data_IF_868807689285
#
_entry.id   IF_868807689285
#
_cell.length_a   1.000
_cell.length_b   1.000
_cell.length_c   1.000
_cell.angle_alpha   90.00
_cell.angle_beta   90.00
_cell.angle_gamma   90.00
#
_symmetry.space_group_name_H-M   'P 1'
#
loop_
_entity.id
_entity.type
_entity.pdbx_description
1 polymer ?
#
# COMPACT_ATOMS: atom_id res chain seq x y z
N UNK A 1 32.21 19.47 -38.17
CA UNK A 1 31.97 20.04 -36.30
C UNK A 1 30.87 19.44 -36.78
N UNK A 2 30.14 18.62 -36.49
CA UNK A 2 28.44 18.33 -36.39
C UNK A 2 28.61 17.00 -35.61
N UNK A 3 29.63 15.91 -35.71
CA UNK A 3 29.80 14.59 -34.69
C UNK A 3 29.91 14.43 -33.75
N UNK A 4 30.70 15.81 -32.98
CA UNK A 4 31.30 15.46 -31.93
C UNK A 4 29.99 15.75 -31.03
N UNK A 5 29.23 16.62 -31.29
CA UNK A 5 28.09 16.76 -30.33
C UNK A 5 27.18 15.43 -30.00
N UNK A 6 27.09 14.73 -30.50
CA UNK A 6 26.06 13.86 -30.73
C UNK A 6 26.69 12.66 -29.49
N UNK A 7 27.57 12.22 -29.54
CA UNK A 7 28.39 11.14 -28.77
C UNK A 7 27.94 12.04 -26.88
N UNK A 8 27.93 13.38 -26.96
CA UNK A 8 28.76 14.08 -25.64
C UNK A 8 27.13 13.53 -24.53
N UNK A 9 25.70 13.74 -25.64
CA UNK A 9 24.33 13.17 -24.88
C UNK A 9 24.51 11.80 -24.72
N UNK A 10 25.13 10.71 -25.30
CA UNK A 10 24.47 9.32 -24.68
C UNK A 10 25.34 9.19 -23.54
N UNK A 11 26.40 9.96 -23.00
CA UNK A 11 26.70 10.07 -21.01
C UNK A 11 26.11 10.50 -20.13
N UNK A 12 25.35 10.77 -20.75
CA UNK A 12 24.69 11.41 -19.32
C UNK A 12 23.25 10.67 -18.84
N UNK A 13 22.88 9.91 -19.64
CA UNK A 13 22.09 8.62 -19.29
C UNK A 13 22.42 7.27 -18.30
N UNK A 14 23.76 7.71 -18.18
CA UNK A 14 24.26 5.91 -17.97
C UNK A 14 24.26 6.00 -15.98
N UNK A 15 23.37 6.79 -15.31
CA UNK A 15 23.44 6.79 -13.73
C UNK A 15 22.28 6.90 -13.53
N UNK A 16 21.48 5.73 -13.78
CA UNK A 16 20.08 5.32 -13.04
C UNK A 16 20.50 4.78 -11.58
N UNK A 17 20.38 5.46 -10.57
CA UNK A 17 20.94 5.14 -9.18
C UNK A 17 19.22 3.91 -8.44
N UNK A 18 20.17 2.91 -9.17
CA UNK A 18 19.78 1.80 -8.32
C UNK A 18 19.84 2.19 -6.96
N UNK A 19 19.72 2.02 -6.23
CA UNK A 19 19.55 2.18 -4.92
C UNK A 19 19.44 0.93 -4.83
N UNK A 20 20.56 -0.22 -4.26
CA UNK A 20 20.23 -1.62 -4.49
C UNK A 20 19.59 -1.44 -2.69
N UNK A 21 18.37 -1.56 -2.75
CA UNK A 21 17.78 -1.72 -1.73
C UNK A 21 18.03 -3.10 -1.15
N UNK A 22 19.28 -3.01 -0.02
CA UNK A 22 20.19 -3.96 0.79
C UNK A 22 18.48 -4.96 1.42
N UNK A 23 19.14 -6.06 0.45
CA UNK A 23 17.99 -7.69 1.12
C UNK A 23 18.06 -7.62 2.14
N UNK A 24 17.67 -7.58 3.20
CA UNK A 24 17.39 -7.58 4.77
C UNK A 24 16.56 -9.24 4.38
N UNK A 25 17.40 -10.13 5.15
CA UNK A 25 16.76 -11.27 4.96
C UNK A 25 15.60 -10.64 5.74
N UNK A 26 14.29 -11.46 5.70
CA UNK A 26 13.21 -11.20 6.50
C UNK A 26 13.29 -12.31 7.29
N UNK A 27 12.95 -11.66 8.69
CA UNK A 27 12.88 -12.66 9.53
C UNK A 27 11.53 -13.17 10.07
N UNK A 28 10.93 -13.78 9.31
CA UNK A 28 9.12 -14.51 9.03
C UNK A 28 9.12 -14.53 10.34
N UNK A 29 9.57 -15.11 11.70
CA UNK A 29 8.88 -15.54 12.77
C UNK A 29 8.34 -14.08 13.46
N UNK A 30 9.11 -13.30 13.04
CA UNK A 30 8.28 -12.11 13.35
C UNK A 30 7.25 -11.21 12.63
N UNK A 31 6.58 -11.77 11.57
CA UNK A 31 5.93 -11.38 10.62
C UNK A 31 4.51 -12.87 11.23
N UNK A 32 3.21 -11.95 10.93
CA UNK A 32 2.20 -12.82 11.04
C UNK A 32 1.68 -12.70 9.44
N UNK A 33 1.78 -13.75 8.75
CA UNK A 33 0.97 -13.58 7.16
C UNK A 33 -0.49 -13.17 6.99
N UNK A 34 -0.96 -12.52 6.32
CA UNK A 34 -2.55 -12.59 6.07
C UNK A 34 -3.25 -12.92 5.15
N UNK A 35 -3.47 -13.97 5.78
CA UNK A 35 -4.02 -15.43 4.78
C UNK A 35 -5.24 -15.27 4.01
N UNK A 36 -5.26 -15.64 3.08
CA UNK A 36 -6.94 -14.99 2.02
C UNK A 36 -6.38 -13.64 1.22
N UNK A 37 -5.74 -13.08 1.62
CA UNK A 37 -5.32 -12.05 1.00
C UNK A 37 -4.42 -11.76 -0.53
N UNK A 38 -4.21 -13.13 -0.94
CA UNK A 38 -3.12 -13.20 -1.87
C UNK A 38 -3.31 -12.11 -3.14
N UNK A 39 -2.75 -11.42 -3.70
CA UNK A 39 -3.01 -10.27 -4.83
C UNK A 39 -2.51 -10.97 -6.22
N UNK A 40 -3.25 -10.55 -7.62
CA UNK A 40 -2.53 -10.92 -8.64
C UNK A 40 -1.16 -10.50 -8.53
N UNK A 41 -0.04 -11.08 -9.07
CA UNK A 41 1.30 -10.70 -9.37
C UNK A 41 1.93 -11.30 -8.16
N UNK A 42 1.29 -12.15 -7.24
CA UNK A 42 2.13 -12.79 -6.28
C UNK A 42 3.16 -12.37 -5.39
N UNK A 43 1.83 -11.11 -4.72
CA UNK A 43 2.05 -10.19 -3.32
C UNK A 43 1.64 -10.97 -2.70
N UNK A 44 2.47 -11.21 -1.35
CA UNK A 44 2.11 -11.54 0.07
C UNK A 44 1.83 -10.42 0.96
N UNK A 45 1.13 -10.31 2.03
CA UNK A 45 0.76 -9.13 2.65
C UNK A 45 1.35 -9.93 4.32
N UNK A 46 2.15 -9.11 4.76
CA UNK A 46 2.11 -9.44 6.44
C UNK A 46 1.88 -8.50 7.62
N UNK A 47 1.81 -8.49 8.49
CA UNK A 47 2.08 -7.64 9.98
C UNK A 47 3.00 -8.09 10.74
N UNK A 48 3.74 -7.21 11.01
CA UNK A 48 5.42 -6.93 11.70
C UNK A 48 4.46 -7.10 13.10
N UNK A 49 4.08 -8.24 14.04
CA UNK A 49 4.05 -8.54 14.87
C UNK A 49 4.09 -7.40 16.56
N UNK A 50 4.87 -7.01 16.37
CA UNK A 50 5.51 -5.29 17.79
C UNK A 50 5.13 -4.43 17.32
N UNK A 51 5.32 -3.91 16.09
CA UNK A 51 5.14 -2.47 15.42
C UNK A 51 4.06 -2.30 14.25
N UNK A 52 3.19 -3.25 14.44
CA UNK A 52 1.92 -3.74 13.95
C UNK A 52 2.07 -2.48 12.35
N UNK A 53 3.23 -2.34 11.59
CA UNK A 53 3.33 -2.41 10.14
C UNK A 53 3.14 -3.28 9.22
N UNK A 54 2.07 -3.09 8.35
CA UNK A 54 1.77 -3.53 6.82
C UNK A 54 3.09 -3.38 6.49
N UNK A 55 3.36 -4.74 5.54
CA UNK A 55 4.40 -5.29 4.83
C UNK A 55 3.71 -5.95 3.56
N UNK A 56 4.27 -5.53 1.82
CA UNK A 56 4.18 -6.27 0.52
C UNK A 56 5.38 -7.07 0.72
N UNK A 57 5.34 -8.49 0.34
CA UNK A 57 6.44 -9.08 -0.01
C UNK A 57 6.25 -9.79 -1.66
N UNK A 58 7.07 -9.32 -2.42
CA UNK A 58 6.82 -9.77 -3.84
C UNK A 58 8.40 -10.69 -3.75
N UNK A 59 8.39 -11.51 -4.76
CA UNK A 59 9.57 -12.53 -5.46
C UNK A 59 10.49 -12.61 -4.06
N UNK A 60 10.23 -12.49 -2.81
CA UNK A 60 11.14 -12.96 -1.88
C UNK A 60 11.67 -11.74 -0.88
N UNK A 61 11.09 -10.33 -1.88
CA UNK A 61 11.38 -9.13 -1.73
C UNK A 61 10.56 -8.14 -0.90
N UNK A 62 10.76 -7.49 0.26
CA UNK A 62 10.00 -6.86 0.65
C UNK A 62 9.58 -5.19 -0.20
N UNK A 63 8.40 -5.38 -1.13
CA UNK A 63 7.86 -4.39 -1.89
C UNK A 63 7.96 -2.87 -1.27
N UNK A 64 7.22 -3.02 0.20
CA UNK A 64 6.99 -1.87 0.76
C UNK A 64 6.53 -2.00 1.69
N UNK A 65 6.67 -1.24 2.65
CA UNK A 65 6.01 -1.36 4.54
C UNK A 65 5.37 0.39 4.53
N UNK A 66 4.71 -0.14 5.34
CA UNK A 66 2.85 1.08 5.58
C UNK A 66 3.07 1.29 7.39
N UNK A 67 3.20 1.91 7.78
CA UNK A 67 3.22 2.57 9.53
C UNK A 67 2.10 2.68 9.40
N UNK A 68 0.67 2.23 9.47
CA UNK A 68 -0.64 2.86 9.68
C UNK A 68 -1.21 3.84 11.09
N UNK A 69 -0.04 3.00 11.53
CA UNK A 69 -0.55 3.20 13.25
C UNK A 69 0.04 4.83 13.18
N UNK A 70 0.83 5.41 12.75
CA UNK A 70 2.12 6.60 13.37
C UNK A 70 1.32 7.27 12.02
N UNK A 71 0.97 6.99 10.49
CA UNK A 71 0.64 8.18 10.02
C UNK A 71 -0.87 8.57 9.91
N UNK A 72 -1.61 7.57 10.54
CA UNK A 72 -3.24 7.44 10.69
C UNK A 72 -3.78 7.69 12.59
N UNK A 73 -2.65 6.73 12.93
CA UNK A 73 -3.29 7.18 14.51
C UNK A 73 -2.67 8.35 15.12
N UNK A 74 -3.47 8.76 16.49
CA UNK A 74 -2.87 9.51 17.63
C UNK A 74 -2.40 9.13 18.42
N UNK A 75 -2.49 7.82 18.58
CA UNK A 75 -1.92 6.82 19.81
C UNK A 75 -1.38 5.71 19.14
N UNK A 76 -0.90 4.72 19.80
CA UNK A 76 -0.39 3.35 19.58
C UNK A 76 -1.67 2.52 19.71
N UNK A 77 -2.32 1.50 18.93
CA UNK A 77 -3.41 1.20 18.53
C UNK A 77 -3.20 -0.35 18.11
N UNK A 78 -3.83 -1.38 17.87
CA UNK A 78 -3.22 -2.33 16.80
C UNK A 78 -4.11 -2.49 16.17
N UNK A 79 -4.03 -3.19 14.84
CA UNK A 79 -4.69 -3.64 13.19
C UNK A 79 -5.90 -4.52 14.02
N UNK A 80 -6.94 -4.13 13.58
CA UNK A 80 -7.93 -5.31 13.99
C UNK A 80 -8.30 -6.15 12.57
N UNK A 81 -8.13 -5.89 11.23
CA UNK A 81 -8.56 -6.42 10.45
C UNK A 81 -7.92 -5.56 9.12
N UNK A 82 -7.54 -6.30 8.07
CA UNK A 82 -6.90 -5.87 6.81
C UNK A 82 -7.94 -6.98 5.75
N UNK A 83 -8.52 -6.43 4.72
CA UNK A 83 -9.01 -7.06 3.83
C UNK A 83 -8.94 -5.76 2.08
N UNK A 84 -8.55 -6.53 0.98
CA UNK A 84 -8.61 -5.89 -0.44
C UNK A 84 -10.17 -5.20 -0.37
N UNK A 85 -10.18 -3.69 -1.10
CA UNK A 85 -11.23 -3.19 -1.39
C UNK A 85 -10.93 -2.39 -2.80
N UNK A 86 -11.33 -2.65 -3.95
CA UNK A 86 -11.20 -1.63 -5.07
C UNK A 86 -9.11 -1.61 -5.22
N UNK A 87 -8.71 -1.95 -5.14
CA UNK A 87 -7.18 -2.16 -5.76
C UNK A 87 -5.81 -1.66 -4.39
N UNK A 88 -7.14 -1.31 -2.75
CA UNK A 88 -6.38 -0.75 -1.92
C UNK A 88 -6.78 -2.35 -1.05
N UNK A 89 -5.83 -2.03 0.17
CA UNK A 89 -6.38 -2.87 1.81
C UNK A 89 -6.56 -1.40 2.54
N UNK A 90 -7.95 -2.42 2.52
CA UNK A 90 -8.74 -1.46 3.91
C UNK A 90 -8.28 -2.08 5.21
N UNK A 91 -7.74 -1.30 6.01
CA UNK A 91 -7.06 -1.83 7.36
C UNK A 91 -7.79 -0.51 8.41
N UNK A 92 -8.77 -1.37 9.07
CA UNK A 92 -9.54 -1.50 10.49
C UNK A 92 -8.26 -1.34 11.73
N UNK A 93 -8.47 -0.47 12.50
CA UNK A 93 -7.28 -0.45 13.34
C UNK A 93 -8.15 0.58 14.75
N UNK A 94 -7.49 0.59 15.92
CA UNK A 94 -7.93 1.22 17.03
C UNK A 94 -9.56 0.62 16.96
N UNK A 95 -10.46 1.74 17.68
CA UNK A 95 -12.43 1.39 17.72
C UNK A 95 -13.00 1.92 16.03
N UNK A 96 -12.81 2.88 15.86
CA UNK A 96 -13.11 3.15 14.49
C UNK A 96 -12.35 3.63 13.63
N UNK A 97 -11.24 3.33 13.36
CA UNK A 97 -10.69 4.00 12.40
C UNK A 97 -9.96 3.49 11.09
N UNK A 98 -10.14 4.06 9.95
CA UNK A 98 -9.65 3.15 8.95
C UNK A 98 -8.68 3.83 8.23
N UNK A 99 -8.10 3.16 7.16
CA UNK A 99 -7.27 3.42 6.47
C UNK A 99 -6.94 2.60 4.92
N UNK A 100 -6.48 3.42 3.99
CA UNK A 100 -6.55 2.68 2.60
C UNK A 100 -5.11 2.54 2.47
N UNK A 101 -4.43 1.69 1.92
CA UNK A 101 -3.19 1.68 0.97
C UNK A 101 -3.17 0.92 0.29
N UNK A 102 -2.86 1.79 -1.06
CA UNK A 102 -2.44 1.24 -1.81
C UNK A 102 -1.49 -0.27 -2.58
N UNK A 103 -1.89 -0.70 -2.97
CA UNK A 103 -1.26 -2.60 -3.30
C UNK A 103 -0.06 -2.41 -3.77
N UNK A 104 0.08 -1.32 -5.18
CA UNK A 104 1.23 -1.44 -5.73
C UNK A 104 2.21 -0.66 -5.05
N UNK A 105 2.14 0.04 -4.20
CA UNK A 105 2.70 1.13 -3.95
C UNK A 105 2.88 1.62 -1.79
N UNK A 106 2.16 1.19 -1.34
CA UNK A 106 1.66 1.06 0.07
C UNK A 106 1.52 2.83 0.18
N UNK A 107 1.25 3.43 -0.20
CA UNK A 107 0.80 4.82 -0.04
C UNK A 107 -0.59 4.95 0.81
N UNK A 108 -0.69 5.70 1.79
CA UNK A 108 -1.35 5.71 2.81
C UNK A 108 -2.13 6.48 2.73
N UNK A 109 -4.03 6.65 3.13
CA UNK A 109 -5.23 6.82 3.05
C UNK A 109 -5.85 6.89 4.04
N UNK A 110 -5.50 8.12 5.10
CA UNK A 110 -6.62 8.04 6.56
C UNK A 110 -7.66 8.57 6.34
N UNK A 111 -8.57 7.51 6.55
CA UNK A 111 -9.93 8.05 6.51
C UNK A 111 -10.18 9.20 7.66
N UNK A 112 -10.98 9.96 7.82
CA UNK A 112 -11.67 11.00 9.08
C UNK A 112 -13.18 10.22 8.95
N UNK A 113 -13.94 10.66 10.05
CA UNK A 113 -15.18 9.28 10.84
C UNK A 113 -15.89 11.14 9.31
N UNK A 114 -16.21 11.59 8.60
CA UNK A 114 -16.45 12.55 8.15
C UNK A 114 -16.39 11.78 6.65
N UNK A 115 -15.18 11.71 6.31
CA UNK A 115 -15.04 10.77 5.12
C UNK A 115 -15.20 9.42 4.64
N UNK A 116 -15.44 8.80 5.74
CA UNK A 116 -16.31 7.72 5.64
C UNK A 116 -17.84 7.87 5.44
N UNK A 117 -18.34 8.66 5.72
CA UNK A 117 -20.36 9.14 5.59
C UNK A 117 -20.41 9.91 3.97
N UNK A 118 -19.21 10.39 2.98
CA UNK A 118 -19.34 10.47 2.29
C UNK A 118 -19.07 9.52 0.94
N UNK A 119 -18.33 8.94 1.26
CA UNK A 119 -17.66 7.82 0.24
C UNK A 119 -19.28 6.55 0.65
N UNK A 120 -19.46 6.19 1.19
CA UNK A 120 -20.88 5.22 1.59
C UNK A 120 -21.96 6.03 0.95
N UNK A 121 -22.19 7.06 0.51
CA UNK A 121 -23.09 8.33 0.15
C UNK A 121 -22.56 8.00 -1.50
N UNK A 122 -21.53 8.32 -1.77
CA UNK A 122 -21.52 8.30 -3.17
C UNK A 122 -21.38 6.98 -4.43
N UNK A 123 -21.62 5.59 -3.23
CA UNK A 123 -21.47 4.34 -3.71
C UNK A 123 -22.99 3.91 -3.94
N UNK A 124 -23.79 4.65 -2.68
CA UNK A 124 -25.06 4.57 -2.93
C UNK A 124 -26.00 5.21 -4.13
N UNK A 125 -25.67 6.00 -4.36
CA UNK A 125 -25.87 7.11 -5.66
C UNK A 125 -25.97 6.25 -6.40
N UNK A 126 -23.98 5.92 -7.15
CA UNK A 126 -23.45 5.27 -8.11
C UNK A 126 -24.85 4.07 -8.00
N UNK A 127 -24.96 3.35 -7.45
CA UNK A 127 -26.17 1.86 -7.76
C UNK A 127 -27.02 2.22 -8.05
N UNK A 128 -27.72 3.46 -7.24
CA UNK A 128 -29.27 3.51 -8.13
C UNK A 128 -29.10 4.00 -9.44
N UNK A 129 -28.33 5.01 -9.31
CA UNK A 129 -28.40 5.75 -11.07
C UNK A 129 -28.13 4.30 -12.07
N UNK A 130 -27.30 3.69 -11.49
CA UNK A 130 -27.23 2.23 -12.70
C UNK A 130 -28.53 1.05 -12.96
N UNK A 131 -29.07 1.02 -11.37
CA UNK A 131 -30.56 0.53 -11.48
C UNK A 131 -31.44 1.17 -12.13
N UNK A 132 -31.58 2.78 -12.16
CA UNK A 132 -32.43 3.52 -13.03
C UNK A 132 -32.41 3.56 -14.22
N UNK A 133 -30.76 3.25 -14.93
CA UNK A 133 -30.90 3.11 -16.39
C UNK A 133 -31.45 1.65 -17.07
N UNK A 134 -31.68 0.90 -16.99
CA UNK A 134 -32.41 0.30 -17.36
C UNK A 134 -33.85 0.18 -17.40
#
# INVERSE_FOLDING_TARGET
MKKAILLLFFLLLGFQNIKAQKISKMDYDKLSKLEGIEYLGGITFYIEKKSEILIAVQNDSIKWKADIVKNCGKRKVDINSVFIRNGKLKVSFGKNSIAFVDIENGEIECLTEETQKIKDQELINFTNQSINKK
#
